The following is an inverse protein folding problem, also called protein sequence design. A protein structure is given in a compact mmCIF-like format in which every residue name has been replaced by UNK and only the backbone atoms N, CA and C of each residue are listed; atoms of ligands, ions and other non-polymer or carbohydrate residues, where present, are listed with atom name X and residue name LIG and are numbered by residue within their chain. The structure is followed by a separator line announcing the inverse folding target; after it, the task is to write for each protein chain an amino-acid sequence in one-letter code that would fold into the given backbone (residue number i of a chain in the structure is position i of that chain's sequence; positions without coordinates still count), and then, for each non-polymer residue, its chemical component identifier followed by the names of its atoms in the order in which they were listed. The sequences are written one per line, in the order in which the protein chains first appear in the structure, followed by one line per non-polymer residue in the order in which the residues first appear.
data_IF_166084096098
#
_entry.id   IF_166084096098
#
_cell.length_a   1.000
_cell.length_b   1.000
_cell.length_c   1.000
_cell.angle_alpha   90.00
_cell.angle_beta   90.00
_cell.angle_gamma   90.00
#
_symmetry.space_group_name_H-M   'P 1'
#
loop_
_entity.id
_entity.type
_entity.pdbx_description
1 polymer ?
#
# COMPACT_ATOMS: atom_id res chain seq x y z
N UNK A 1 -8.01 -16.22 -38.82
CA UNK A 1 -6.84 -15.10 -38.67
C UNK A 1 -7.82 -14.18 -38.01
N UNK A 2 -7.49 -13.94 -36.22
CA UNK A 2 -8.07 -13.08 -35.33
C UNK A 2 -6.95 -11.27 -35.95
N UNK A 3 -7.62 -10.32 -36.47
CA UNK A 3 -7.32 -9.18 -36.44
C UNK A 3 -6.76 -8.69 -35.20
N UNK A 4 -5.46 -8.46 -34.83
CA UNK A 4 -4.70 -7.71 -33.68
C UNK A 4 -4.36 -6.24 -33.84
N UNK A 5 -5.47 -5.80 -34.59
CA UNK A 5 -5.27 -4.22 -34.81
C UNK A 5 -5.66 -3.59 -33.18
N UNK A 6 -4.58 -3.35 -32.52
CA UNK A 6 -4.62 -2.34 -31.26
C UNK A 6 -5.03 -0.91 -32.43
N UNK A 7 -6.52 -0.91 -31.97
CA UNK A 7 -7.23 -0.04 -32.06
C UNK A 7 -7.28 0.70 -31.00
N UNK A 8 -7.02 2.08 -30.43
CA UNK A 8 -6.69 2.83 -29.54
C UNK A 8 -8.13 2.95 -29.26
N UNK A 9 -8.08 1.93 -27.63
CA UNK A 9 -9.79 2.07 -26.99
C UNK A 9 -9.91 3.06 -26.31
N UNK A 10 -10.87 3.91 -26.72
CA UNK A 10 -11.32 4.60 -25.26
C UNK A 10 -11.97 4.02 -23.92
N UNK A 11 -11.59 5.32 -22.83
CA UNK A 11 -12.66 4.50 -21.87
C UNK A 11 -13.51 3.96 -22.21
N UNK A 12 -14.85 4.38 -22.58
CA UNK A 12 -16.34 3.98 -22.81
C UNK A 12 -16.36 2.68 -22.62
N UNK A 13 -15.10 2.11 -24.54
CA UNK A 13 -15.40 0.51 -24.84
C UNK A 13 -14.58 -0.12 -23.80
N UNK A 14 -13.33 0.40 -23.45
CA UNK A 14 -13.00 -0.46 -21.96
C UNK A 14 -13.74 -0.85 -20.98
N UNK A 15 -14.59 -0.12 -20.24
CA UNK A 15 -15.48 -0.12 -19.30
C UNK A 15 -17.03 -0.97 -19.58
N UNK A 16 -17.14 -1.04 -21.25
CA UNK A 16 -18.07 -1.91 -22.03
C UNK A 16 -17.73 -3.11 -21.83
N UNK A 17 -16.52 -3.59 -22.30
CA UNK A 17 -15.85 -4.91 -22.96
C UNK A 17 -15.59 -5.43 -21.50
N UNK A 18 -14.44 -4.63 -21.08
CA UNK A 18 -13.48 -5.11 -19.46
C UNK A 18 -13.45 -5.17 -18.58
N UNK A 19 -14.19 -3.69 -17.87
CA UNK A 19 -14.35 -3.44 -16.30
C UNK A 19 -15.35 -2.88 -15.81
N UNK A 20 -15.66 -3.52 -15.25
CA UNK A 20 -17.10 -2.79 -14.42
C UNK A 20 -16.66 -1.83 -13.50
N UNK A 21 -17.15 -0.61 -14.87
CA UNK A 21 -16.90 0.99 -13.85
C UNK A 21 -18.17 1.24 -12.87
N UNK A 22 -17.94 1.33 -11.92
CA UNK A 22 -19.07 1.71 -10.27
C UNK A 22 -18.60 3.22 -10.57
N UNK A 23 -19.17 4.18 -10.56
CA UNK A 23 -19.41 5.65 -9.77
C UNK A 23 -19.91 5.62 -8.68
N UNK A 24 -18.97 7.00 -7.76
CA UNK A 24 -20.10 7.21 -6.83
C UNK A 24 -21.41 7.84 -7.05
N UNK A 25 -22.06 8.04 -5.95
CA UNK A 25 -23.14 9.05 -6.38
C UNK A 25 -22.61 10.26 -5.63
N UNK A 26 -23.86 11.20 -6.38
CA UNK A 26 -23.25 12.47 -6.12
C UNK A 26 -23.64 12.99 -4.56
N UNK A 27 -22.69 13.96 -4.33
CA UNK A 27 -22.41 13.96 -2.79
C UNK A 27 -22.46 12.96 -1.31
N UNK A 28 -22.01 12.02 -1.86
CA UNK A 28 -21.69 10.68 -1.32
C UNK A 28 -19.97 10.29 -1.09
N UNK A 29 -19.30 11.16 -0.43
CA UNK A 29 -17.72 11.36 -0.68
C UNK A 29 -16.86 9.88 -0.05
N UNK A 30 -17.66 9.64 1.03
CA UNK A 30 -17.41 8.44 1.93
C UNK A 30 -17.39 7.43 1.20
N UNK A 31 -17.86 7.03 -0.20
CA UNK A 31 -18.23 5.69 -1.04
C UNK A 31 -16.76 6.17 -1.86
N UNK A 32 -15.83 6.92 -2.30
CA UNK A 32 -14.22 7.33 -2.87
C UNK A 32 -13.40 7.59 -1.86
N UNK A 33 -13.55 7.79 -0.40
CA UNK A 33 -13.10 8.25 1.04
C UNK A 33 -11.26 7.46 1.07
N UNK A 34 -11.49 6.08 0.48
CA UNK A 34 -10.19 5.30 0.26
C UNK A 34 -9.11 6.15 -0.92
N UNK A 35 -9.72 6.44 -1.80
CA UNK A 35 -8.56 7.19 -3.13
C UNK A 35 -8.40 8.76 -2.75
N UNK A 36 -9.63 9.20 -1.88
CA UNK A 36 -9.09 10.47 -1.20
C UNK A 36 -8.15 10.41 0.12
N UNK A 37 -8.35 9.39 0.94
CA UNK A 37 -7.20 9.28 2.13
C UNK A 37 -6.26 9.03 1.14
N UNK A 38 -5.50 8.48 0.16
CA UNK A 38 -4.78 8.07 -0.71
C UNK A 38 -3.64 9.47 -1.19
N UNK A 39 -4.74 10.29 -1.75
CA UNK A 39 -4.17 11.58 -2.37
C UNK A 39 -4.00 12.40 -1.17
N UNK A 40 -4.47 11.76 -0.41
CA UNK A 40 -3.78 12.63 0.87
C UNK A 40 -3.20 12.42 1.31
N UNK A 41 -2.20 11.38 1.70
CA UNK A 41 -1.25 10.43 2.28
C UNK A 41 -0.22 10.60 1.06
N UNK A 42 -0.44 10.77 -0.52
CA UNK A 42 0.35 10.81 -1.28
C UNK A 42 1.09 12.53 -1.06
N UNK A 43 0.31 13.01 -1.50
CA UNK A 43 0.18 15.00 -1.25
C UNK A 43 1.34 15.40 -0.01
N UNK A 44 1.19 14.74 1.14
CA UNK A 44 1.55 14.79 2.37
C UNK A 44 3.39 14.21 2.21
N UNK A 45 3.46 13.10 1.71
CA UNK A 45 5.19 12.82 1.70
C UNK A 45 5.37 13.46 0.37
N UNK A 46 4.70 14.24 -0.59
CA UNK A 46 5.19 14.85 -1.74
C UNK A 46 5.79 16.08 -0.61
N UNK A 47 5.27 16.87 -0.28
CA UNK A 47 5.75 17.72 0.98
C UNK A 47 6.44 17.88 1.10
N UNK A 48 6.92 16.48 1.81
CA UNK A 48 7.81 16.20 2.63
C UNK A 48 9.32 15.69 2.08
N UNK A 49 8.92 15.57 1.15
CA UNK A 49 10.38 15.29 -0.01
C UNK A 49 11.06 16.55 -0.55
N UNK A 50 9.82 17.81 -0.49
CA UNK A 50 10.09 18.72 -1.03
C UNK A 50 11.37 19.28 -1.41
N UNK A 51 12.00 19.41 -0.10
CA UNK A 51 13.55 19.35 0.12
C UNK A 51 14.99 18.90 -0.34
N UNK A 52 14.70 17.78 -0.68
CA UNK A 52 15.17 16.72 -1.37
C UNK A 52 14.91 16.80 -2.93
N UNK A 53 16.75 16.72 -3.71
CA UNK A 53 16.52 16.77 -5.26
C UNK A 53 15.34 15.73 -5.59
N UNK A 54 15.94 15.71 -6.73
CA UNK A 54 15.50 14.66 -7.85
C UNK A 54 14.02 14.69 -8.59
N UNK A 55 13.67 14.26 -9.13
CA UNK A 55 12.03 14.68 -10.59
C UNK A 55 11.05 13.96 -9.37
N UNK A 56 9.93 14.52 -10.01
CA UNK A 56 8.78 14.61 -9.51
C UNK A 56 8.77 12.51 -9.66
N UNK A 57 8.88 12.13 -10.71
CA UNK A 57 8.45 10.94 -11.09
C UNK A 57 9.46 9.85 -10.07
N UNK A 58 10.80 10.19 -9.67
CA UNK A 58 11.64 9.61 -8.57
C UNK A 58 10.79 9.63 -7.62
N UNK A 59 10.25 11.14 -7.01
CA UNK A 59 9.89 11.01 -5.82
C UNK A 59 8.63 10.04 -5.59
N UNK A 60 7.53 10.18 -6.63
CA UNK A 60 6.49 9.34 -7.01
C UNK A 60 6.88 7.82 -6.93
N UNK A 61 7.67 7.55 -7.30
CA UNK A 61 8.72 5.81 -7.27
C UNK A 61 8.71 5.29 -6.04
N UNK A 62 9.85 6.59 -5.31
CA UNK A 62 10.10 6.32 -4.04
C UNK A 62 8.74 6.16 -2.73
N UNK A 63 8.08 7.41 -3.12
CA UNK A 63 6.47 6.73 -2.42
C UNK A 63 6.26 5.89 -2.43
N UNK A 64 5.43 5.34 -3.72
CA UNK A 64 5.22 3.97 -4.04
C UNK A 64 5.60 2.59 -3.52
N UNK A 65 7.21 2.73 -3.92
CA UNK A 65 7.63 1.61 -2.92
C UNK A 65 7.28 1.45 -1.41
N UNK A 66 7.41 2.49 -1.23
CA UNK A 66 7.37 3.10 0.71
C UNK A 66 6.21 2.47 0.96
N UNK A 67 4.89 2.81 0.53
CA UNK A 67 3.83 3.17 0.90
C UNK A 67 3.35 1.22 0.59
N UNK A 68 3.87 0.65 -0.50
CA UNK A 68 3.54 -0.70 -0.62
C UNK A 68 4.01 -1.72 0.14
N UNK A 69 5.21 -1.36 0.68
CA UNK A 69 6.03 -1.97 1.35
C UNK A 69 5.54 -2.05 2.92
N UNK A 70 5.38 -0.78 3.83
CA UNK A 70 4.98 -0.33 4.73
C UNK A 70 3.27 -0.99 5.57
N UNK A 71 3.65 -1.17 6.45
CA UNK A 71 2.51 -2.65 7.30
C UNK A 71 1.37 -1.18 7.47
N UNK A 72 0.31 -1.04 7.38
CA UNK A 72 -0.86 -0.23 7.69
C UNK A 72 -1.32 -0.69 9.59
N UNK A 73 -1.52 0.37 9.98
CA UNK A 73 -1.95 -0.10 11.27
C UNK A 73 -2.91 -0.54 11.80
N UNK A 74 -4.02 -0.41 10.86
CA UNK A 74 -5.10 -1.30 11.09
C UNK A 74 -5.21 -2.61 10.18
N UNK A 75 -4.35 -3.29 9.27
CA UNK A 75 -4.73 -4.55 8.80
C UNK A 75 -3.13 -5.33 9.23
N UNK A 76 -2.81 -4.31 10.26
CA UNK A 76 -1.20 -5.12 10.35
C UNK A 76 -0.21 -5.43 9.30
N UNK A 77 -0.85 -6.22 7.95
CA UNK A 77 0.09 -5.99 7.06
C UNK A 77 -0.03 -5.08 5.85
N UNK A 78 1.19 -5.38 5.48
CA UNK A 78 1.59 -4.55 3.91
C UNK A 78 0.49 -4.40 2.85
N UNK A 79 0.34 -3.55 1.86
CA UNK A 79 -0.40 -3.92 0.85
C UNK A 79 -0.03 -4.40 -0.36
N UNK A 80 1.41 -4.42 0.23
CA UNK A 80 2.01 -5.60 -1.15
C UNK A 80 2.05 -6.83 -0.86
N UNK A 81 2.05 -7.21 0.73
CA UNK A 81 1.43 -8.55 1.02
C UNK A 81 -0.27 -9.05 0.65
N UNK A 82 -1.09 -8.12 0.84
CA UNK A 82 -2.01 -8.18 0.98
C UNK A 82 -2.58 -8.33 -0.58
N UNK A 83 -2.17 -7.93 -1.62
CA UNK A 83 -2.44 -7.65 -3.27
C UNK A 83 -1.37 -9.07 -3.89
N UNK A 84 0.04 -9.05 -3.30
CA UNK A 84 0.75 -9.98 -4.23
C UNK A 84 0.94 -11.00 -3.49
N UNK A 85 -0.12 -11.47 -1.91
CA UNK A 85 1.23 -12.04 -1.32
C UNK A 85 2.28 -12.42 -1.06
N UNK A 86 2.91 -11.48 -1.29
CA UNK A 86 4.64 -11.76 -0.55
C UNK A 86 5.05 -10.17 -0.55
N UNK A 87 6.15 -10.01 -0.37
CA UNK A 87 6.75 -9.30 0.11
C UNK A 87 7.32 -8.25 -1.02
N UNK A 88 7.52 -6.66 -1.03
CA UNK A 88 8.57 -6.42 -1.99
C UNK A 88 9.92 -6.32 -1.16
N UNK A 89 11.26 -6.75 -2.01
CA UNK A 89 12.31 -7.22 -1.55
C UNK A 89 13.20 -5.68 -1.76
N UNK A 90 13.53 -4.81 -0.97
CA UNK A 90 14.28 -3.34 -0.75
C UNK A 90 15.70 -4.03 -0.87
N UNK A 91 16.45 -2.66 -0.97
CA UNK A 91 17.76 -3.01 -0.74
C UNK A 91 18.56 -3.53 0.87
N UNK A 92 17.67 -2.71 1.47
CA UNK A 92 17.70 -3.02 2.59
C UNK A 92 18.01 -4.60 3.18
N UNK A 93 16.88 -5.10 2.61
CA UNK A 93 16.41 -6.53 2.63
C UNK A 93 17.74 -7.52 2.06
N UNK A 94 18.62 -7.07 0.78
CA UNK A 94 19.56 -7.82 0.71
C UNK A 94 20.57 -7.42 1.53
N UNK A 95 21.22 -6.15 2.01
CA UNK A 95 21.74 -6.30 2.60
C UNK A 95 21.76 -6.74 4.54
N UNK A 96 20.87 -6.73 4.62
CA UNK A 96 20.30 -7.05 6.02
C UNK A 96 19.81 -8.45 6.54
N UNK A 97 19.86 -9.54 5.76
CA UNK A 97 18.90 -10.29 6.05
C UNK A 97 18.68 -11.18 7.76
N UNK A 98 20.35 -10.51 8.63
CA UNK A 98 20.26 -11.13 9.68
C UNK A 98 19.45 -10.15 10.89
N UNK A 99 19.29 -9.05 10.30
CA UNK A 99 18.74 -7.46 10.84
C UNK A 99 17.19 -7.93 11.41
N UNK A 100 17.19 -8.62 9.78
CA UNK A 100 15.32 -8.73 9.55
C UNK A 100 14.62 -9.83 10.42
N UNK A 101 15.36 -11.19 10.23
CA UNK A 101 14.76 -12.01 11.79
C UNK A 101 15.08 -11.17 12.74
N UNK A 102 15.74 -10.44 13.84
CA UNK A 102 16.14 -10.05 15.01
C UNK A 102 15.07 -9.24 15.36
N UNK A 103 14.86 -8.38 14.04
CA UNK A 103 13.60 -7.62 14.18
C UNK A 103 12.46 -7.92 13.94
N UNK A 104 11.78 -9.08 13.00
CA UNK A 104 11.09 -10.04 12.93
C UNK A 104 10.20 -10.67 14.65
N UNK A 105 11.47 -11.04 15.19
CA UNK A 105 11.47 -11.72 16.70
C UNK A 105 11.16 -10.85 17.57
N UNK A 106 11.64 -9.75 17.41
CA UNK A 106 11.29 -8.68 18.47
C UNK A 106 10.08 -8.24 18.51
N UNK A 107 9.69 -8.10 17.24
CA UNK A 107 7.92 -7.78 16.65
C UNK A 107 7.39 -8.38 17.20
N UNK A 108 7.42 -9.94 17.38
CA UNK A 108 6.74 -10.86 17.36
C UNK A 108 6.62 -11.31 18.97
N UNK A 109 7.72 -10.79 19.68
CA UNK A 109 7.73 -11.04 21.20
C UNK A 109 6.93 -9.54 21.80
N UNK A 110 7.22 -8.55 21.40
CA UNK A 110 6.34 -7.59 21.42
C UNK A 110 5.23 -7.67 21.88
N UNK A 111 4.57 -8.29 20.39
CA UNK A 111 3.27 -8.31 20.32
C UNK A 111 2.45 -9.64 21.02
N UNK A 112 3.39 -10.45 21.59
CA UNK A 112 3.40 -11.77 22.56
C UNK A 112 2.90 -11.13 23.70
N UNK A 113 3.83 -10.47 24.16
CA UNK A 113 3.87 -9.31 25.48
C UNK A 113 2.70 -8.78 25.95
N UNK A 114 2.17 -7.86 24.50
CA UNK A 114 0.67 -7.38 24.98
C UNK A 114 -0.17 -8.36 24.47
N UNK A 115 0.36 -9.05 24.10
CA UNK A 115 -1.31 -10.34 24.32
C UNK A 115 -1.36 -11.64 25.50
N UNK A 116 -0.05 -11.40 26.00
CA UNK A 116 -0.33 -11.82 27.16
C UNK A 116 -1.34 -10.83 28.22
N UNK A 117 -0.59 -9.39 28.39
CA UNK A 117 -1.69 -8.76 29.04
C UNK A 117 -3.06 -8.90 28.95
N UNK A 118 -3.11 -8.69 27.92
CA UNK A 118 -4.66 -8.46 27.37
C UNK A 118 -5.02 -9.92 28.12
N UNK A 119 -4.93 -10.83 28.12
CA UNK A 119 -5.40 -12.12 28.96
C UNK A 119 -5.25 -11.78 30.62
N UNK A 120 -4.32 -11.68 30.99
CA UNK A 120 -3.92 -11.22 32.04
C UNK A 120 -5.15 -10.17 33.08
N UNK A 121 -5.94 -9.34 31.97
CA UNK A 121 -6.48 -8.20 32.38
C UNK A 121 -8.05 -8.67 32.30
N UNK A 122 -8.42 -9.68 31.28
CA UNK A 122 -9.66 -10.19 30.99
C UNK A 122 -9.88 -11.54 31.87
N UNK A 123 -9.23 -11.63 33.06
CA UNK A 123 -9.67 -12.24 34.21
C UNK A 123 -9.22 -12.16 35.72
N UNK A 124 -9.50 -10.44 36.09
CA UNK A 124 -9.93 -9.34 37.13
C UNK A 124 -11.02 -8.83 37.02
#
# INVERSE_FOLDING_TARGET
MMDLSLHPMNFSDLCKERVKHKTSAPFKPSSNGQAERYVATLKQSLKAMHKYEGTIQQKLSTFLMQYRKAPNATTTHSPAILFLKRDIRTRIDLLLPELKTKIQDKLRRDNFEIGNLMLEIEWV
#
